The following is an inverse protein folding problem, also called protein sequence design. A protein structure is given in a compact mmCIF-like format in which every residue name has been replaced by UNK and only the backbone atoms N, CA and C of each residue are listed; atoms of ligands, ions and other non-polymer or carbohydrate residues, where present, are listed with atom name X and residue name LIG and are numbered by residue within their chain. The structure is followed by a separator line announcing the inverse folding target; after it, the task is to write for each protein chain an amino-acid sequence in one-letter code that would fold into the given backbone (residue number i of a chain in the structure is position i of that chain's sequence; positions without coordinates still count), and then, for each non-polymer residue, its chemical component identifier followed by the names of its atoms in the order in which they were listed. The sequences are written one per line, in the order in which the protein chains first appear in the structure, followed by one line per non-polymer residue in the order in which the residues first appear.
data_IF_754986671398
#
_entry.id   IF_754986671398
#
_cell.length_a   1.000
_cell.length_b   1.000
_cell.length_c   1.000
_cell.angle_alpha   90.00
_cell.angle_beta   90.00
_cell.angle_gamma   90.00
#
_symmetry.space_group_name_H-M   'P 1'
#
loop_
_entity.id
_entity.type
_entity.pdbx_description
1 polymer ?
#
# COMPACT_ATOMS: atom_id res chain seq x y z
N UNK A 1 -2.99 6.51 -10.30
CA UNK A 1 -3.56 5.56 -8.82
C UNK A 1 -5.13 5.05 -9.02
N UNK A 2 -5.34 3.85 -9.04
CA UNK A 2 -6.77 3.48 -8.80
C UNK A 2 -6.77 3.00 -7.59
N UNK A 3 -7.77 3.06 -6.75
CA UNK A 3 -7.78 2.80 -5.40
C UNK A 3 -8.45 1.32 -5.93
N UNK A 4 -8.11 0.20 -4.83
CA UNK A 4 -8.62 -1.25 -4.91
C UNK A 4 -10.10 -1.16 -4.23
N UNK A 5 -10.63 -0.02 -3.42
CA UNK A 5 -11.72 0.01 -2.98
C UNK A 5 -12.86 0.17 -4.48
N UNK A 6 -12.48 0.68 -5.49
CA UNK A 6 -12.96 1.17 -6.44
C UNK A 6 -13.12 0.06 -7.81
N UNK A 7 -12.65 -0.87 -7.51
CA UNK A 7 -12.50 -2.28 -7.96
C UNK A 7 -13.24 -3.04 -7.18
N UNK A 8 -15.02 -3.64 -7.40
CA UNK A 8 -15.61 -4.50 -6.71
C UNK A 8 -14.64 -5.99 -6.26
N UNK A 9 -13.63 -6.33 -7.27
CA UNK A 9 -13.54 -7.77 -7.33
C UNK A 9 -12.29 -7.62 -6.85
N UNK A 10 -11.12 -6.56 -6.31
CA UNK A 10 -10.20 -6.40 -5.47
C UNK A 10 -10.49 -5.89 -4.37
N UNK A 11 -11.51 -5.23 -4.28
CA UNK A 11 -12.23 -4.62 -2.63
C UNK A 11 -12.89 -6.19 -1.98
N UNK A 12 -13.34 -6.98 -2.79
CA UNK A 12 -13.79 -8.73 -2.32
C UNK A 12 -12.65 -9.06 -1.60
N UNK A 13 -11.71 -9.37 -2.36
CA UNK A 13 -10.03 -10.14 -1.86
C UNK A 13 -9.45 -10.10 -0.56
N UNK A 14 -9.10 -11.36 -0.10
CA UNK A 14 -8.43 -11.30 1.22
C UNK A 14 -7.27 -10.57 0.93
N UNK A 15 -6.72 -9.67 1.70
CA UNK A 15 -5.91 -9.56 2.34
C UNK A 15 -4.34 -9.79 1.62
N UNK A 16 -4.00 -11.23 1.66
CA UNK A 16 -2.83 -11.49 0.59
C UNK A 16 -3.52 -11.83 -0.76
N UNK A 17 -4.22 -12.01 -0.92
CA UNK A 17 -4.65 -11.94 -2.49
C UNK A 17 -4.73 -10.81 -3.09
N UNK A 18 -5.21 -9.84 -2.48
CA UNK A 18 -5.02 -8.02 -2.86
C UNK A 18 -3.44 -7.76 -2.86
N UNK A 19 -2.45 -8.47 -2.30
CA UNK A 19 -1.34 -8.42 -2.38
C UNK A 19 -1.01 -9.22 -3.21
N UNK A 20 -1.03 -10.15 -3.68
CA UNK A 20 -0.83 -11.00 -4.98
C UNK A 20 -1.22 -10.21 -6.13
N UNK A 21 -2.69 -9.71 -6.36
CA UNK A 21 -2.98 -9.46 -7.35
C UNK A 21 -2.47 -8.36 -7.76
N UNK A 22 -1.96 -7.38 -6.85
CA UNK A 22 -1.44 -6.18 -6.85
C UNK A 22 -0.21 -6.30 -7.91
N UNK A 23 0.79 -7.02 -7.05
CA UNK A 23 2.29 -7.54 -7.05
C UNK A 23 2.27 -8.28 -8.41
N UNK A 24 1.52 -9.23 -9.15
CA UNK A 24 1.20 -9.46 -10.04
C UNK A 24 1.25 -8.25 -11.42
N UNK A 25 0.25 -7.40 -11.34
CA UNK A 25 -0.07 -5.71 -11.87
C UNK A 25 1.32 -4.79 -12.22
N UNK A 26 2.47 -5.36 -10.82
CA UNK A 26 3.37 -4.26 -10.93
C UNK A 26 2.86 -3.11 -10.36
N UNK A 27 2.28 -3.39 -8.79
CA UNK A 27 1.54 -1.91 -8.07
C UNK A 27 1.94 -2.67 -6.71
N UNK A 28 2.24 -1.20 -6.11
CA UNK A 28 2.39 -1.51 -4.54
C UNK A 28 0.97 -0.89 -3.80
N UNK A 29 0.42 -1.73 -2.90
CA UNK A 29 -0.36 -1.63 -2.10
C UNK A 29 -0.16 -0.35 -1.22
N UNK A 30 -1.41 0.24 -1.22
CA UNK A 30 -1.64 1.46 -0.43
C UNK A 30 -2.28 1.07 0.81
N UNK A 31 -2.21 0.93 2.12
CA UNK A 31 -3.10 0.77 3.40
C UNK A 31 -3.08 1.10 4.78
N UNK A 32 -3.83 1.34 5.28
CA UNK A 32 -4.00 1.43 6.70
C UNK A 32 -3.75 0.22 7.78
N UNK A 33 -4.19 -0.83 7.17
CA UNK A 33 -3.75 -1.83 7.65
C UNK A 33 -2.02 -2.45 7.68
N UNK A 34 -2.08 -1.48 8.91
CA UNK A 34 -0.19 -2.17 9.05
C UNK A 34 -0.05 -3.22 9.58
N UNK A 35 -0.96 -4.18 10.62
CA UNK A 35 -0.49 -5.29 11.10
C UNK A 35 -0.83 -6.29 10.15
N UNK A 36 -2.00 -6.60 9.28
CA UNK A 36 -2.13 -7.56 9.05
C UNK A 36 -1.01 -7.72 7.81
N UNK A 37 -1.00 -6.65 6.87
CA UNK A 37 0.16 -6.45 6.11
C UNK A 37 1.82 -6.84 6.07
N UNK A 38 2.17 -6.46 7.32
CA UNK A 38 2.97 -6.28 8.00
C UNK A 38 3.58 -8.06 7.93
N UNK A 39 1.98 -8.45 9.03
CA UNK A 39 2.67 -10.11 9.10
C UNK A 39 2.64 -10.73 7.71
N UNK A 40 1.84 -10.65 6.49
CA UNK A 40 2.15 -10.81 5.18
C UNK A 40 3.44 -10.89 4.56
N UNK A 41 4.09 -9.82 4.01
CA UNK A 41 5.09 -9.31 3.59
C UNK A 41 6.06 -10.03 4.62
N UNK A 42 6.31 -10.55 6.25
CA UNK A 42 7.37 -11.13 6.45
C UNK A 42 6.92 -12.58 6.05
N UNK A 43 5.99 -13.13 6.15
CA UNK A 43 5.74 -14.29 5.84
C UNK A 43 6.09 -14.45 4.29
N UNK A 44 6.08 -14.03 3.40
CA UNK A 44 6.24 -14.31 2.00
C UNK A 44 7.61 -14.16 1.80
N UNK A 45 8.60 -13.06 2.61
CA UNK A 45 10.54 -12.86 2.76
C UNK A 45 10.60 -14.68 3.09
N UNK A 46 10.18 -15.20 3.79
CA UNK A 46 10.40 -16.76 4.10
C UNK A 46 9.77 -17.63 3.42
N UNK A 47 8.86 -17.43 2.53
CA UNK A 47 8.40 -18.60 1.83
C UNK A 47 8.94 -18.28 0.26
N UNK A 48 9.76 -17.26 -0.12
CA UNK A 48 10.41 -16.57 -1.81
C UNK A 48 9.06 -15.71 -2.24
N UNK A 49 8.42 -15.88 -1.79
CA UNK A 49 7.65 -15.06 -2.65
C UNK A 49 7.42 -12.92 -2.33
N UNK A 50 7.24 -12.60 -3.70
CA UNK A 50 8.02 -11.26 -3.37
C UNK A 50 6.59 -10.17 -3.89
N UNK A 51 6.57 -8.91 -3.53
CA UNK A 51 5.84 -8.23 -3.69
C UNK A 51 6.30 -6.72 -4.30
N UNK A 52 5.48 -6.53 -4.91
CA UNK A 52 5.63 -4.92 -5.72
C UNK A 52 6.24 -3.51 -4.77
N UNK A 53 5.58 -3.60 -3.65
CA UNK A 53 5.75 -2.81 -2.63
C UNK A 53 4.31 -2.43 -1.37
N UNK A 54 4.76 -2.16 -0.45
CA UNK A 54 3.56 -1.50 0.74
C UNK A 54 3.47 -0.59 1.13
N UNK A 55 2.97 0.03 1.01
CA UNK A 55 2.69 1.78 1.60
C UNK A 55 1.95 1.87 2.76
N UNK A 56 2.48 2.40 4.09
CA UNK A 56 1.53 2.07 4.77
C UNK A 56 1.49 3.29 5.44
N UNK A 57 -0.23 3.65 5.59
CA UNK A 57 -0.85 5.16 5.54
C UNK A 57 -0.92 5.37 7.13
N UNK A 58 -1.56 6.42 8.03
CA UNK A 58 -1.89 5.98 9.31
C UNK A 58 -3.51 7.30 9.66
N UNK A 59 -4.91 6.78 9.45
CA UNK A 59 -5.98 7.77 10.28
C UNK A 59 -5.66 8.39 11.22
N UNK A 60 -4.74 8.49 12.00
CA UNK A 60 -4.40 9.65 13.06
C UNK A 60 -3.50 10.69 12.19
N UNK A 61 -3.11 10.42 11.10
CA UNK A 61 -2.32 11.34 10.34
C UNK A 61 -2.71 11.99 8.77
N UNK A 62 -3.72 10.95 8.53
CA UNK A 62 -4.45 11.52 7.13
C UNK A 62 -6.00 11.15 7.76
N UNK A 63 -6.65 11.77 8.76
CA UNK A 63 -7.77 11.94 9.36
C UNK A 63 -8.77 12.49 8.77
N UNK A 64 -9.77 11.56 7.53
CA UNK A 64 -10.46 11.77 6.96
C UNK A 64 -11.90 12.92 7.37
N UNK A 65 -11.67 13.90 8.77
CA UNK A 65 -12.56 15.03 9.68
C UNK A 65 -11.70 16.20 9.13
N UNK A 66 -10.38 15.82 8.42
CA UNK A 66 -9.61 17.01 8.59
C UNK A 66 -9.75 17.86 7.67
N UNK A 67 -10.04 19.29 7.44
CA UNK A 67 -9.97 19.87 5.74
C UNK A 67 -8.75 19.80 4.86
N UNK A 68 -7.43 19.54 5.72
CA UNK A 68 -6.48 18.73 4.83
C UNK A 68 -6.96 17.31 4.11
N UNK A 69 -7.81 16.76 4.54
CA UNK A 69 -8.18 15.66 3.49
C UNK A 69 -9.29 16.23 2.62
N UNK A 70 -8.77 15.17 1.19
CA UNK A 70 -7.36 14.63 1.29
C UNK A 70 -6.23 14.56 0.61
N UNK A 71 -6.17 16.30 0.20
CA UNK A 71 -5.14 16.71 0.00
C UNK A 71 -3.69 16.44 0.34
N UNK A 72 -4.21 16.61 1.63
CA UNK A 72 -2.80 16.08 2.20
C UNK A 72 -1.93 14.74 2.23
N UNK A 73 -2.97 13.88 1.72
CA UNK A 73 -2.83 12.45 1.47
C UNK A 73 -2.29 12.23 0.05
N UNK A 74 -2.75 13.10 -0.81
CA UNK A 74 -2.53 13.26 -2.64
C UNK A 74 -1.04 13.62 -2.51
N UNK A 75 -1.41 14.85 -1.65
CA UNK A 75 0.38 15.65 -1.76
C UNK A 75 1.28 14.71 -1.49
N UNK A 76 1.50 13.94 -0.31
CA UNK A 76 2.83 13.12 0.35
C UNK A 76 2.55 11.70 -0.81
N UNK A 77 1.66 10.98 -1.31
CA UNK A 77 1.67 10.35 -2.12
C UNK A 77 2.47 10.52 -3.43
N UNK A 78 2.14 12.10 -3.87
CA UNK A 78 2.60 12.46 -5.16
C UNK A 78 4.40 12.53 -4.51
N UNK A 79 4.92 12.90 -3.83
CA UNK A 79 5.99 13.02 -3.27
C UNK A 79 6.98 11.91 -3.14
N UNK A 80 5.93 10.61 -2.85
CA UNK A 80 6.34 9.15 -2.72
C UNK A 80 7.14 8.55 -4.58
N UNK A 81 5.83 9.08 -5.11
CA UNK A 81 5.75 9.33 -6.84
C UNK A 81 6.96 9.51 -6.95
N UNK A 82 7.46 10.47 -7.23
CA UNK A 82 8.72 11.53 -7.14
C UNK A 82 9.79 10.92 -7.32
N UNK A 83 9.95 10.33 -6.14
CA UNK A 83 11.01 9.74 -5.30
C UNK A 83 11.02 8.53 -4.84
N UNK A 84 10.57 7.32 -5.20
CA UNK A 84 10.11 6.02 -4.90
C UNK A 84 11.14 5.10 -4.00
N UNK A 85 10.92 4.15 -3.41
CA UNK A 85 12.17 3.64 -2.51
C UNK A 85 13.12 2.61 -3.62
N UNK A 86 14.35 2.43 -3.11
CA UNK A 86 14.84 2.23 -4.43
C UNK A 86 15.30 0.64 -3.99
N UNK A 87 14.84 -0.04 -4.83
CA UNK A 87 14.43 -1.57 -5.20
C UNK A 87 13.12 -1.80 -6.21
N UNK A 88 13.19 -3.07 -6.95
CA UNK A 88 12.26 -3.38 -7.98
C UNK A 88 10.78 -4.04 -7.26
N UNK A 89 11.24 -4.54 -6.15
CA UNK A 89 10.62 -5.47 -5.34
C UNK A 89 10.76 -5.53 -3.85
N UNK A 90 9.58 -6.05 -2.53
CA UNK A 90 9.91 -5.80 -1.35
C UNK A 90 10.08 -4.63 -0.63
N UNK A 91 9.99 -4.07 -1.20
CA UNK A 91 10.16 -2.34 -0.23
C UNK A 91 8.72 -2.30 0.49
N UNK A 92 9.06 -1.59 1.91
CA UNK A 92 8.08 -1.23 2.26
C UNK A 92 8.10 0.37 2.78
N UNK A 93 7.36 0.80 2.73
CA UNK A 93 7.78 2.17 3.19
C UNK A 93 6.20 3.11 4.00
N UNK A 94 6.32 3.79 5.11
CA UNK A 94 5.66 4.50 5.74
C UNK A 94 5.83 6.07 5.54
N UNK A 95 4.23 6.60 4.82
CA UNK A 95 3.86 7.39 4.26
C UNK A 95 4.20 8.53 5.61
N UNK A 96 4.90 9.25 5.71
CA UNK A 96 5.91 10.40 6.53
C UNK A 96 4.74 11.47 6.77
#
# INVERSE_FOLDING_TARGET
MAAAADDPVLASLPDEELLRASSRSGRAVVTENARDFDRIVRSWSVTGEHHAGVVFTSPRRYHRGSSSYPANLVTALGMLMADPPSGDVDWVYWLP
#
